data_IF_583140572099
#
_entry.id   IF_583140572099
#
_cell.length_a   1.000
_cell.length_b   1.000
_cell.length_c   1.000
_cell.angle_alpha   90.00
_cell.angle_beta   90.00
_cell.angle_gamma   90.00
#
_symmetry.space_group_name_H-M   'P 1'
#
loop_
_entity.id
_entity.type
_entity.pdbx_description
1 polymer ?
#
# COMPACT_ATOMS: atom_id res chain seq x y z
N UNK A 1 -7.55 7.33 -2.02
CA UNK A 1 -6.20 6.17 -2.18
C UNK A 1 -5.79 5.97 -1.09
N UNK A 2 -5.28 4.18 -1.52
CA UNK A 2 -4.14 4.02 -0.50
C UNK A 2 -3.11 4.35 -0.87
N UNK A 3 -2.03 4.13 0.56
CA UNK A 3 -0.73 4.71 0.80
C UNK A 3 -0.45 3.45 1.14
N UNK A 4 1.01 3.33 1.64
CA UNK A 4 2.21 2.57 2.73
C UNK A 4 3.25 2.76 2.81
N UNK A 5 3.74 3.02 3.53
CA UNK A 5 4.97 2.59 4.20
C UNK A 5 5.96 1.83 5.04
N UNK A 6 6.80 1.53 4.85
CA UNK A 6 7.73 -0.25 4.68
C UNK A 6 8.73 0.98 5.68
N UNK A 7 9.32 0.01 7.10
CA UNK A 7 9.74 0.34 7.93
C UNK A 7 10.56 -1.31 8.68
N UNK A 8 12.01 -0.81 8.66
CA UNK A 8 12.86 -1.99 9.03
C UNK A 8 12.85 -1.62 10.45
N UNK A 9 12.53 -1.83 11.56
CA UNK A 9 12.29 -2.23 12.35
C UNK A 9 13.31 -2.91 13.59
N UNK A 10 13.92 -3.83 13.25
CA UNK A 10 15.02 -4.76 13.65
C UNK A 10 14.37 -5.73 14.41
N UNK A 11 13.92 -6.01 15.11
CA UNK A 11 13.30 -6.72 16.08
C UNK A 11 12.13 -6.53 16.61
N UNK A 12 11.93 -5.49 16.61
CA UNK A 12 10.38 -4.88 16.78
C UNK A 12 9.37 -5.07 15.99
N UNK A 13 8.40 -5.88 16.36
CA UNK A 13 7.25 -6.23 15.43
C UNK A 13 6.18 -5.38 16.14
N UNK A 14 5.07 -4.70 15.32
CA UNK A 14 4.42 -4.10 15.25
C UNK A 14 3.24 -5.15 14.86
N UNK A 15 2.00 -4.50 15.49
CA UNK A 15 0.37 -5.52 15.74
C UNK A 15 -0.66 -4.80 15.10
N UNK A 16 -1.65 -5.49 14.66
CA UNK A 16 -3.01 -4.65 14.22
C UNK A 16 -3.37 -3.54 15.30
N UNK A 17 -3.10 -4.39 16.83
CA UNK A 17 -3.37 -3.69 17.94
C UNK A 17 -2.22 -1.59 18.04
N UNK A 18 -1.46 -1.67 17.60
CA UNK A 18 -0.82 -0.67 17.59
C UNK A 18 -1.29 0.59 16.61
N UNK A 19 -1.88 0.10 15.25
CA UNK A 19 -2.56 1.18 14.71
C UNK A 19 -3.48 2.28 14.72
N UNK A 20 -4.40 1.98 16.09
CA UNK A 20 -5.08 3.05 17.31
C UNK A 20 -3.93 4.22 17.29
N UNK A 21 -2.81 3.50 18.19
CA UNK A 21 -1.57 4.29 18.54
C UNK A 21 -1.03 5.09 17.58
N UNK A 22 -0.38 4.85 16.55
CA UNK A 22 -0.08 5.46 15.23
C UNK A 22 -1.46 6.77 14.73
N UNK A 23 -2.16 5.96 14.13
CA UNK A 23 -3.50 7.57 13.98
C UNK A 23 -3.22 8.13 15.14
N UNK A 24 -3.14 7.86 16.16
CA UNK A 24 -3.49 8.99 16.92
C UNK A 24 -2.13 10.13 17.22
N UNK A 25 -0.89 9.60 17.36
CA UNK A 25 -0.27 10.34 16.70
C UNK A 25 -0.07 11.13 15.40
N UNK A 26 -0.49 9.99 14.10
CA UNK A 26 -0.41 11.23 12.93
C UNK A 26 -1.61 11.82 13.21
N UNK A 27 -2.50 12.29 14.30
CA UNK A 27 -3.68 13.61 14.90
C UNK A 27 -3.38 14.07 15.05
N UNK A 28 -2.14 13.98 16.05
CA UNK A 28 -1.40 15.40 17.15
C UNK A 28 -0.67 15.81 15.95
N UNK A 29 0.34 15.19 15.26
CA UNK A 29 0.82 15.91 14.12
C UNK A 29 0.57 16.97 13.15
N UNK A 30 -0.95 16.21 12.95
CA UNK A 30 -1.74 17.14 11.74
C UNK A 30 -2.36 18.26 12.64
N UNK A 31 -2.47 18.26 14.02
CA UNK A 31 -3.11 19.40 14.82
C UNK A 31 -1.87 20.24 14.85
N UNK A 32 -0.81 19.84 14.99
CA UNK A 32 0.15 20.83 15.06
C UNK A 32 0.59 21.49 13.95
N UNK A 33 0.23 21.70 12.59
CA UNK A 33 0.00 22.30 11.56
C UNK A 33 1.80 22.30 11.00
N UNK A 34 2.42 21.12 11.31
CA UNK A 34 3.71 21.47 10.74
C UNK A 34 4.09 21.74 9.25
N UNK A 35 4.89 22.44 8.88
CA UNK A 35 5.32 22.70 7.69
C UNK A 35 5.82 21.36 6.87
N UNK A 36 5.71 21.74 5.87
CA UNK A 36 6.74 20.87 4.53
C UNK A 36 7.59 21.72 4.58
N UNK A 37 8.86 21.47 4.63
CA UNK A 37 9.98 22.13 4.16
C UNK A 37 10.90 21.39 2.71
N UNK A 38 10.75 21.74 1.74
CA UNK A 38 11.41 21.18 0.83
C UNK A 38 12.76 22.37 0.66
N UNK A 39 14.12 21.16 0.42
CA UNK A 39 15.29 21.39 0.26
C UNK A 39 15.89 20.38 -1.01
N UNK A 40 17.24 20.76 -1.14
CA UNK A 40 17.87 20.20 -2.56
C UNK A 40 18.96 19.70 -1.94
N UNK A 41 19.78 18.59 -1.97
CA UNK A 41 21.22 18.39 -2.32
C UNK A 41 21.73 17.43 -3.38
N UNK A 42 23.15 17.93 -3.74
CA UNK A 42 23.65 17.39 -4.42
C UNK A 42 23.92 15.28 -4.20
N UNK A 43 24.03 14.63 -4.92
CA UNK A 43 24.29 13.07 -4.84
C UNK A 43 24.72 12.94 -3.47
N UNK A 44 26.30 13.45 -3.61
CA UNK A 44 27.12 13.53 -2.61
C UNK A 44 26.77 13.49 -1.27
N UNK A 45 26.00 14.70 -0.97
CA UNK A 45 25.26 15.29 0.26
C UNK A 45 24.11 14.19 0.49
N UNK A 46 23.26 14.27 -0.19
CA UNK A 46 22.39 12.93 -0.18
C UNK A 46 23.13 11.59 0.25
N UNK A 47 23.79 11.10 -0.18
CA UNK A 47 24.94 9.70 0.15
C UNK A 47 25.02 10.17 1.33
N UNK A 48 25.57 11.04 1.69
CA UNK A 48 26.71 11.38 3.39
C UNK A 48 25.52 11.78 4.24
N UNK A 49 24.06 12.70 4.07
CA UNK A 49 22.96 12.43 4.65
C UNK A 49 22.34 11.17 5.21
N UNK A 50 22.22 10.08 3.98
CA UNK A 50 21.79 8.82 4.51
C UNK A 50 22.65 7.78 5.09
N UNK A 51 24.33 8.28 5.13
CA UNK A 51 25.22 7.44 5.79
C UNK A 51 25.38 7.94 7.73
N UNK A 52 25.10 9.26 7.94
CA UNK A 52 25.56 10.05 8.66
C UNK A 52 23.69 9.84 9.39
N UNK A 53 22.64 9.63 8.96
CA UNK A 53 21.55 8.95 9.48
C UNK A 53 20.25 7.62 9.47
N UNK A 54 21.96 6.47 9.11
CA UNK A 54 21.79 5.49 9.39
C UNK A 54 20.47 4.96 8.00
N UNK A 55 20.59 5.35 7.12
CA UNK A 55 19.33 5.35 6.03
C UNK A 55 19.81 4.34 5.22
N UNK A 56 20.63 3.07 5.26
CA UNK A 56 21.02 2.32 4.23
C UNK A 56 19.94 1.90 3.30
N UNK A 57 18.42 1.64 3.09
CA UNK A 57 17.49 1.61 2.10
C UNK A 57 17.83 3.08 0.98
N UNK A 58 18.06 3.81 1.77
CA UNK A 58 18.08 5.54 1.28
C UNK A 58 19.37 5.61 -0.12
N UNK A 59 20.42 5.19 1.21
CA UNK A 59 21.36 4.71 0.46
C UNK A 59 21.35 4.03 -1.12
N UNK A 60 20.68 3.06 -1.11
CA UNK A 60 20.62 1.93 -1.79
C UNK A 60 20.22 3.21 -3.22
N UNK A 61 18.52 3.67 -2.61
CA UNK A 61 18.51 4.12 -3.36
C UNK A 61 18.91 5.54 -3.91
N UNK A 62 19.49 5.97 -3.39
CA UNK A 62 20.34 7.32 -4.22
C UNK A 62 21.54 7.30 -5.13
N UNK A 63 22.22 5.52 -4.93
CA UNK A 63 23.28 5.29 -5.68
C UNK A 63 22.63 4.41 -6.89
N UNK A 64 21.31 4.18 -6.57
CA UNK A 64 20.62 3.89 -8.25
C UNK A 64 20.19 4.69 -8.89
N UNK A 65 19.65 5.80 -8.13
CA UNK A 65 19.65 6.97 -9.29
C UNK A 65 20.47 7.93 -9.61
N UNK A 66 21.43 7.95 -9.31
CA UNK A 66 22.95 7.94 -9.51
C UNK A 66 23.43 7.32 -10.92
N UNK A 67 22.89 5.65 -10.96
CA UNK A 67 23.78 4.93 -12.19
C UNK A 67 22.74 5.10 -12.88
N UNK A 68 20.98 4.98 -13.27
CA UNK A 68 20.05 4.79 -13.88
C UNK A 68 19.13 5.78 -14.15
N UNK A 69 19.17 7.08 -13.50
CA UNK A 69 18.44 8.10 -13.62
C UNK A 69 17.10 7.92 -12.97
N UNK A 70 16.63 6.82 -12.42
CA UNK A 70 15.47 6.63 -11.39
C UNK A 70 15.95 5.95 -10.15
N UNK A 71 14.50 5.87 -9.74
CA UNK A 71 14.71 4.81 -8.31
C UNK A 71 14.02 3.68 -7.93
N UNK A 72 13.33 3.73 -9.16
CA UNK A 72 12.36 2.52 -9.85
C UNK A 72 12.73 1.00 -10.57
N UNK A 73 12.61 0.07 -9.47
CA UNK A 73 12.98 -1.28 -9.73
C UNK A 73 12.68 -1.69 -11.57
N UNK A 74 13.56 -2.26 -12.31
CA UNK A 74 13.47 -2.89 -13.63
C UNK A 74 12.84 -1.61 -14.40
N UNK A 75 12.44 -0.38 -14.07
CA UNK A 75 12.74 0.42 -15.19
C UNK A 75 13.75 1.27 -15.68
N UNK A 76 13.90 0.51 -17.56
CA UNK A 76 14.55 1.05 -18.20
C UNK A 76 14.50 2.28 -18.00
N UNK A 77 15.25 3.28 -17.29
CA UNK A 77 15.31 4.87 -17.20
C UNK A 77 15.32 5.13 -19.24
N UNK A 78 14.33 5.83 -19.69
CA UNK A 78 14.40 6.96 -20.45
C UNK A 78 15.46 7.63 -20.22
N UNK A 79 16.66 7.84 -21.41
CA UNK A 79 17.76 8.85 -20.93
C UNK A 79 17.07 10.48 -20.83
N UNK A 80 16.38 10.69 -19.30
CA UNK A 80 16.54 11.85 -18.57
C UNK A 80 17.50 12.30 -18.16
N UNK A 81 18.12 13.73 -17.94
CA UNK A 81 19.26 14.19 -17.93
C UNK A 81 19.38 13.86 -16.34
N UNK A 82 20.26 12.53 -15.66
CA UNK A 82 20.58 13.00 -14.28
C UNK A 82 20.69 14.50 -13.66
N UNK A 83 19.28 14.35 -13.09
CA UNK A 83 19.33 15.65 -12.14
C UNK A 83 20.24 15.45 -11.21
N UNK A 84 21.07 16.35 -11.21
CA UNK A 84 22.41 16.68 -10.05
C UNK A 84 21.73 16.57 -8.61
N UNK A 85 21.28 16.98 -8.52
CA UNK A 85 20.34 17.31 -6.90
C UNK A 85 18.86 16.20 -6.56
N UNK A 86 18.49 15.52 -5.26
CA UNK A 86 17.67 14.95 -5.00
C UNK A 86 16.72 16.20 -3.88
N UNK A 87 15.88 15.85 -3.96
CA UNK A 87 14.87 16.63 -2.94
C UNK A 87 14.58 15.81 -1.82
N UNK A 88 14.53 17.03 -0.85
CA UNK A 88 13.96 16.05 0.67
C UNK A 88 12.95 17.31 1.05
N UNK A 89 12.14 16.54 2.19
CA UNK A 89 11.43 17.23 2.37
C UNK A 89 11.31 16.92 4.28
N UNK A 90 11.57 18.19 4.94
CA UNK A 90 11.17 17.76 6.16
C UNK A 90 10.05 18.20 6.76
N UNK A 91 9.69 17.39 8.02
CA UNK A 91 8.60 18.00 8.77
C UNK A 91 8.67 17.64 10.35
N UNK A 92 8.94 18.87 11.08
CA UNK A 92 9.36 19.07 12.66
C UNK A 92 10.25 18.40 12.30
N UNK A 93 10.93 17.45 13.14
CA UNK A 93 12.53 16.80 13.09
C UNK A 93 12.52 15.66 12.21
N UNK A 94 11.12 15.34 11.43
CA UNK A 94 11.38 14.13 10.65
C UNK A 94 12.10 14.68 8.91
N UNK A 95 12.91 14.35 8.66
CA UNK A 95 13.75 14.62 7.02
C UNK A 95 13.37 13.04 6.26
N UNK A 96 12.51 13.47 5.04
CA UNK A 96 13.06 12.19 4.04
C UNK A 96 13.41 12.67 2.90
N UNK A 97 13.61 11.42 2.19
CA UNK A 97 14.13 11.81 0.66
C UNK A 97 12.46 11.92 -0.07
N UNK A 98 12.46 12.94 -0.95
CA UNK A 98 11.19 12.66 -1.73
C UNK A 98 10.88 13.49 -2.83
N UNK A 99 10.48 13.04 -4.30
CA UNK A 99 9.97 13.49 -5.37
C UNK A 99 9.12 15.11 -4.84
N UNK A 100 8.65 15.13 -4.29
CA UNK A 100 7.35 16.12 -3.85
C UNK A 100 5.95 15.74 -4.12
N UNK A 101 5.12 16.69 -4.30
CA UNK A 101 3.62 16.66 -4.28
C UNK A 101 2.85 16.79 -2.43
N UNK A 102 3.91 17.71 -1.80
CA UNK A 102 3.26 17.54 -0.04
C UNK A 102 2.43 18.48 -0.28
N UNK A 103 1.36 18.79 0.68
CA UNK A 103 0.57 20.16 0.86
C UNK A 103 1.20 21.00 1.82
N UNK A 104 1.12 22.10 2.50
CA UNK A 104 2.14 23.32 2.11
C UNK A 104 2.25 23.48 4.10
N UNK A 105 1.24 22.53 4.61
CA UNK A 105 1.90 22.11 6.38
C UNK A 105 0.34 20.73 6.82
N UNK A 106 1.18 20.10 7.71
CA UNK A 106 0.14 18.72 8.15
C UNK A 106 -1.48 18.68 8.63
N UNK A 107 -1.46 20.03 8.83
CA UNK A 107 -2.61 21.00 9.03
C UNK A 107 -3.77 21.07 8.13
N UNK A 108 -3.49 20.87 6.58
CA UNK A 108 -4.04 21.07 5.39
C UNK A 108 -4.37 19.14 4.86
N UNK A 109 -3.75 18.44 5.98
CA UNK A 109 -4.28 16.73 5.63
C UNK A 109 -5.66 16.73 6.84
N UNK A 110 -6.89 16.04 5.99
CA UNK A 110 -7.93 16.02 7.12
C UNK A 110 -7.94 14.53 7.90
N UNK A 111 -7.80 14.85 8.94
CA UNK A 111 -7.58 14.50 10.30
C UNK A 111 -8.41 13.42 10.74
N UNK A 112 -9.90 12.95 10.09
CA UNK A 112 -10.46 12.39 9.87
C UNK A 112 -10.73 11.11 8.56
N UNK A 113 -10.17 11.88 7.91
CA UNK A 113 -9.96 11.34 6.42
C UNK A 113 -8.68 9.81 5.99
N UNK A 114 -8.32 10.02 7.31
CA UNK A 114 -7.65 8.70 6.57
C UNK A 114 -7.97 7.51 7.75
N UNK A 115 -7.15 6.46 7.26
CA UNK A 115 -7.12 5.47 8.45
C UNK A 115 -6.26 4.35 8.03
N UNK A 116 -5.89 3.69 9.17
CA UNK A 116 -4.26 2.58 8.53
C UNK A 116 -5.63 1.21 8.83
N UNK A 117 -5.08 0.79 7.67
CA UNK A 117 -5.83 -0.72 7.59
C UNK A 117 -5.14 -2.11 8.16
N UNK A 118 -4.14 -2.25 7.83
CA UNK A 118 -3.18 -3.23 8.18
C UNK A 118 -1.71 -3.27 8.46
N UNK A 119 -1.24 -4.29 8.76
CA UNK A 119 0.37 -4.30 8.81
C UNK A 119 0.38 -5.37 8.13
N UNK A 120 1.70 -6.06 6.94
CA UNK A 120 2.14 -6.60 6.51
C UNK A 120 3.26 -6.96 6.35
N UNK A 121 4.25 -8.16 5.95
CA UNK A 121 5.80 -8.43 5.82
C UNK A 121 5.80 -7.78 4.46
N UNK A 122 6.77 -7.40 3.90
CA UNK A 122 7.36 -7.02 2.44
C UNK A 122 9.06 -6.83 2.23
N UNK A 123 8.93 -7.61 1.56
CA UNK A 123 10.81 -7.28 1.21
C UNK A 123 11.03 -6.23 0.39
N UNK A 124 11.76 -5.41 0.72
CA UNK A 124 12.32 -4.19 0.38
C UNK A 124 12.66 -4.61 -1.08
N UNK A 125 11.89 -4.08 -1.96
CA UNK A 125 11.88 -3.11 -3.75
C UNK A 125 11.77 -4.84 -4.29
N UNK A 126 11.01 -6.01 -3.18
CA UNK A 126 10.40 -7.03 -3.55
C UNK A 126 11.69 -7.91 -3.66
N UNK A 127 12.58 -8.04 -3.31
CA UNK A 127 13.65 -8.71 -3.01
C UNK A 127 13.53 -9.68 -1.79
N UNK A 128 13.49 -11.11 -2.32
CA UNK A 128 13.37 -11.96 -1.23
C UNK A 128 14.92 -12.31 -0.36
N UNK A 129 15.68 -11.88 -0.67
CA UNK A 129 17.20 -12.01 -0.46
C UNK A 129 17.80 -10.77 0.23
N UNK A 130 16.74 -10.22 1.01
CA UNK A 130 16.59 -8.71 1.54
C UNK A 130 15.98 -8.72 2.68
N UNK A 131 16.18 -8.33 3.64
CA UNK A 131 15.81 -8.21 4.93
C UNK A 131 14.21 -8.20 4.63
N UNK A 132 13.23 -8.59 5.75
CA UNK A 132 11.72 -8.23 5.25
C UNK A 132 11.52 -7.39 6.16
N UNK A 133 10.81 -6.38 6.08
CA UNK A 133 10.14 -5.17 7.05
C UNK A 133 8.49 -5.17 6.85
N UNK A 134 8.66 -4.18 7.64
CA UNK A 134 7.14 -4.30 8.29
C UNK A 134 6.40 -3.61 7.64
N UNK A 135 5.30 -3.27 6.94
CA UNK A 135 4.61 -2.34 5.53
C UNK A 135 3.42 -2.23 6.66
N UNK A 136 2.92 -0.91 6.88
CA UNK A 136 1.81 -0.59 7.19
C UNK A 136 1.30 0.37 5.92
N UNK A 137 -0.17 -0.63 5.92
CA UNK A 137 -1.03 0.36 5.16
C UNK A 137 -2.06 0.90 5.13
N UNK A 138 -2.12 2.25 4.58
CA UNK A 138 -3.64 3.32 4.94
C UNK A 138 -4.26 3.42 4.11
N UNK A 139 -5.75 4.05 4.00
CA UNK A 139 -6.34 4.57 3.06
C UNK A 139 -6.56 6.52 3.35
N UNK A 140 -6.48 7.18 2.35
CA UNK A 140 -6.99 8.15 2.81
C UNK A 140 -7.71 9.26 1.56
N UNK A 141 -8.55 9.85 2.05
CA UNK A 141 -9.92 10.82 1.71
C UNK A 141 -9.64 12.04 2.01
N UNK A 142 -10.27 12.66 1.06
CA UNK A 142 -10.45 14.16 1.24
C UNK A 142 -11.74 14.45 2.26
N UNK A 143 -12.32 13.64 2.40
CA UNK A 143 -13.43 13.87 3.69
C UNK A 143 -13.79 12.77 4.28
N UNK A 144 -14.48 12.59 5.58
CA UNK A 144 -14.82 11.74 6.43
C UNK A 144 -15.81 10.79 5.75
N UNK A 145 -16.76 11.27 5.43
CA UNK A 145 -17.96 10.89 4.45
C UNK A 145 -17.59 9.99 3.38
N UNK A 146 -16.25 10.35 2.85
CA UNK A 146 -15.89 8.99 1.86
C UNK A 146 -15.29 8.06 2.45
N UNK A 147 -14.26 8.35 3.42
CA UNK A 147 -13.74 7.19 4.22
C UNK A 147 -14.29 6.54 4.69
N UNK A 148 -15.62 6.92 5.56
CA UNK A 148 -16.80 5.93 5.72
C UNK A 148 -17.70 5.43 5.01
N UNK A 149 -17.83 5.90 3.89
CA UNK A 149 -18.25 4.88 2.82
C UNK A 149 -17.21 3.50 2.02
N UNK A 150 -16.07 4.31 2.27
CA UNK A 150 -15.30 3.24 1.58
C UNK A 150 -15.19 2.08 2.44
N UNK A 151 -15.10 2.28 3.90
CA UNK A 151 -15.06 1.54 5.26
C UNK A 151 -16.20 0.52 4.88
N UNK A 152 -17.35 1.21 4.69
CA UNK A 152 -18.41 0.09 4.71
C UNK A 152 -18.56 -0.99 3.89
N UNK A 153 -18.42 -0.49 2.17
CA UNK A 153 -17.87 -1.00 1.33
C UNK A 153 -16.60 -1.73 1.37
N UNK A 154 -16.06 -2.02 2.41
CA UNK A 154 -15.59 -2.84 2.43
C UNK A 154 -15.70 -4.25 3.40
N UNK A 155 -16.48 -3.32 4.46
CA UNK A 155 -16.98 -4.18 5.10
C UNK A 155 -17.42 -5.54 4.85
N UNK A 156 -18.57 -4.73 3.58
CA UNK A 156 -19.96 -5.53 2.84
C UNK A 156 -19.08 -6.51 2.23
N UNK A 157 -17.92 -6.12 1.25
CA UNK A 157 -17.23 -6.71 0.64
C UNK A 157 -16.79 -7.84 1.04
N UNK A 158 -15.99 -7.89 2.34
CA UNK A 158 -15.60 -8.84 3.51
C UNK A 158 -16.85 -10.03 4.07
N UNK A 159 -18.30 -9.63 3.96
CA UNK A 159 -19.29 -10.23 4.15
C UNK A 159 -19.32 -11.09 3.03
N UNK A 160 -19.60 -10.75 2.19
CA UNK A 160 -19.64 -11.56 0.85
C UNK A 160 -18.47 -12.25 0.32
N UNK A 161 -17.69 -12.02 1.26
CA UNK A 161 -16.50 -13.16 0.68
C UNK A 161 -16.77 -14.90 0.33
N UNK A 162 -16.49 -14.68 -0.99
CA UNK A 162 -17.05 -16.17 -1.64
C UNK A 162 -16.49 -17.35 -1.20
N UNK A 163 -15.39 -17.50 -0.30
CA UNK A 163 -14.82 -18.72 0.32
C UNK A 163 -15.66 -18.55 1.81
N UNK A 164 -16.20 -17.54 2.16
CA UNK A 164 -17.10 -17.48 3.24
C UNK A 164 -18.72 -18.48 3.02
N UNK A 165 -19.36 -17.85 2.03
CA UNK A 165 -20.13 -17.68 1.10
C UNK A 165 -20.90 -19.04 0.53
N UNK A 166 -19.51 -19.31 0.19
CA UNK A 166 -19.38 -20.65 -0.68
C UNK A 166 -19.83 -21.93 0.83
N UNK A 167 -18.88 -21.76 1.61
CA UNK A 167 -18.84 -22.91 3.04
C UNK A 167 -20.48 -22.94 3.73
N UNK A 168 -20.95 -21.38 4.23
CA UNK A 168 -22.29 -21.76 4.26
C UNK A 168 -23.32 -21.90 3.57
N UNK A 169 -23.14 -21.81 2.69
CA UNK A 169 -24.30 -22.33 1.62
C UNK A 169 -24.44 -23.35 0.70
N UNK A 170 -23.05 -23.93 1.17
CA UNK A 170 -22.95 -24.87 0.78
C UNK A 170 -22.81 -25.47 -1.12
N UNK A 171 -22.40 -24.04 -1.60
CA UNK A 171 -22.11 -24.19 -2.99
C UNK A 171 -20.94 -25.16 -3.05
N UNK A 172 -19.41 -25.32 -2.29
CA UNK A 172 -18.61 -25.84 -3.22
C UNK A 172 -17.61 -26.27 -1.90
N UNK A 173 -17.17 -27.63 -2.29
CA UNK A 173 -15.81 -28.36 -1.35
C UNK A 173 -14.68 -27.84 -1.51
N UNK A 174 -13.49 -28.03 -1.12
CA UNK A 174 -12.49 -28.43 -1.65
C UNK A 174 -11.87 -29.69 -0.53
N UNK A 175 -10.97 -30.08 -1.66
CA UNK A 175 -10.07 -31.63 -1.03
C UNK A 175 -8.39 -31.59 -1.59
N UNK A 176 -8.08 -31.94 -0.53
CA UNK A 176 -6.50 -32.48 -0.41
C UNK A 176 -6.01 -33.60 -1.82
N UNK A 177 -7.31 -34.25 -1.83
CA UNK A 177 -6.76 -35.29 -2.62
C UNK A 177 -7.20 -34.72 -4.25
N UNK A 178 -7.82 -33.32 -4.49
CA UNK A 178 -7.95 -32.78 -5.55
C UNK A 178 -6.96 -31.82 -6.01
N UNK A 179 -6.55 -31.07 -5.21
CA UNK A 179 -5.39 -29.91 -5.23
C UNK A 179 -5.81 -29.02 -4.43
N UNK A 180 -5.07 -28.22 -3.81
CA UNK A 180 -5.50 -26.32 -3.70
C UNK A 180 -6.00 -25.74 -5.04
N UNK A 181 -6.97 -25.03 -4.17
CA UNK A 181 -7.82 -23.92 -5.31
C UNK A 181 -8.64 -24.34 -6.81
N UNK A 182 -8.79 -26.19 -6.15
CA UNK A 182 -9.78 -26.60 -6.90
C UNK A 182 -10.93 -26.88 -6.38
N UNK A 183 -11.92 -25.99 -6.60
CA UNK A 183 -13.19 -26.41 -5.87
C UNK A 183 -14.40 -27.16 -6.37
N UNK A 184 -14.96 -28.15 -5.76
CA UNK A 184 -15.80 -28.85 -6.52
C UNK A 184 -17.46 -28.74 -5.97
N UNK A 185 -17.78 -28.47 -7.27
CA UNK A 185 -19.35 -27.86 -6.50
C UNK A 185 -20.07 -28.64 -6.53
N UNK A 186 -21.12 -28.46 -4.88
CA UNK A 186 -22.15 -29.30 -4.76
C UNK A 186 -23.15 -29.07 -5.74
N UNK A 187 -24.42 -30.72 -5.43
CA UNK A 187 -25.55 -30.15 -6.47
C UNK A 187 -25.90 -28.54 -6.41
N UNK A 188 -26.10 -28.02 -5.33
CA UNK A 188 -26.64 -26.98 -5.06
C UNK A 188 -25.68 -25.55 -5.79
N UNK A 189 -24.15 -25.37 -5.47
CA UNK A 189 -23.61 -24.93 -6.43
C UNK A 189 -23.40 -25.63 -7.90
N UNK A 190 -23.56 -26.17 -7.99
CA UNK A 190 -23.69 -26.36 -9.72
C UNK A 190 -25.14 -26.01 -10.57
N UNK A 191 -25.95 -26.23 -9.84
CA UNK A 191 -27.03 -25.25 -10.33
C UNK A 191 -27.15 -23.65 -10.06
N UNK A 192 -26.78 -22.95 -9.61
CA UNK A 192 -25.99 -22.02 -9.36
C UNK A 192 -25.41 -21.05 -10.10
N UNK A 193 -23.88 -22.32 -10.57
CA UNK A 193 -23.23 -21.45 -11.67
C UNK A 193 -23.78 -21.97 -13.00
N UNK A 194 -24.24 -22.81 -13.05
CA UNK A 194 -25.58 -23.01 -14.81
C UNK A 194 -26.46 -22.12 -14.77
N UNK A 195 -26.86 -21.62 -13.67
CA UNK A 195 -27.71 -20.44 -14.37
C UNK A 195 -26.81 -19.31 -14.57
N UNK A 196 -26.28 -19.29 -13.62
CA UNK A 196 -25.12 -18.05 -13.84
C UNK A 196 -24.88 -18.15 -15.31
N UNK A 197 -24.05 -18.91 -15.73
CA UNK A 197 -23.84 -19.42 -17.20
C UNK A 197 -24.63 -19.32 -18.20
N UNK A 198 -25.63 -19.53 -18.11
CA UNK A 198 -26.75 -19.27 -19.69
C UNK A 198 -27.32 -17.61 -19.27
N UNK A 199 -27.16 -17.08 -18.04
CA UNK A 199 -27.70 -16.30 -18.05
C UNK A 199 -26.45 -15.00 -18.65
N UNK A 200 -24.96 -15.25 -18.64
CA UNK A 200 -23.72 -14.72 -19.13
C UNK A 200 -24.22 -15.16 -20.38
N UNK A 201 -24.44 -15.95 -21.22
CA UNK A 201 -24.88 -16.43 -22.41
C UNK A 201 -25.57 -15.38 -23.18
N UNK A 202 -26.82 -15.79 -22.68
CA UNK A 202 -28.06 -15.66 -23.15
C UNK A 202 -27.70 -13.58 -23.35
N UNK A 203 -26.90 -13.43 -22.57
CA UNK A 203 -26.60 -11.28 -22.17
C UNK A 203 -25.86 -11.26 -23.89
N UNK A 204 -24.76 -12.37 -23.95
CA UNK A 204 -23.84 -11.99 -24.76
C UNK A 204 -24.31 -12.12 -26.39
N UNK A 205 -25.12 -13.40 -26.44
CA UNK A 205 -25.88 -13.93 -27.47
C UNK A 205 -26.98 -12.47 -28.03
N UNK A 206 -27.43 -11.72 -26.59
CA UNK A 206 -27.98 -10.76 -27.13
C UNK A 206 -27.33 -9.18 -27.93
N UNK A 207 -26.30 -9.17 -27.66
CA UNK A 207 -25.01 -8.24 -27.89
C UNK A 207 -24.36 -8.50 -29.32
N UNK A 208 -24.68 -9.76 -29.95
CA UNK A 208 -23.73 -10.36 -31.13
C UNK A 208 -22.64 -11.33 -30.67
N UNK A 209 -22.08 -11.71 -29.48
CA UNK A 209 -21.18 -12.14 -29.32
C UNK A 209 -21.83 -14.13 -28.94
#
# INVERSE_FOLDING_TARGET
>A
NGFYYDMDLGETHLTDDDLPKIEAEMRRIIAEKQPFERSTKTIAEAEKWAQENDQPYKLELIQDFQHHGTTKVGAKGEEQPASSEMSFYTNGDFTDLCMGGHVTNTGDIPADGFHLTKIAGAYFRGDETKPMMQRVYGVAFATKAELDDYLARQAEAKSRDHRKLGRELDLYVTSDLVGAGLPMFTPRGTVLRDEIARLSTEIRAGIGF
#
